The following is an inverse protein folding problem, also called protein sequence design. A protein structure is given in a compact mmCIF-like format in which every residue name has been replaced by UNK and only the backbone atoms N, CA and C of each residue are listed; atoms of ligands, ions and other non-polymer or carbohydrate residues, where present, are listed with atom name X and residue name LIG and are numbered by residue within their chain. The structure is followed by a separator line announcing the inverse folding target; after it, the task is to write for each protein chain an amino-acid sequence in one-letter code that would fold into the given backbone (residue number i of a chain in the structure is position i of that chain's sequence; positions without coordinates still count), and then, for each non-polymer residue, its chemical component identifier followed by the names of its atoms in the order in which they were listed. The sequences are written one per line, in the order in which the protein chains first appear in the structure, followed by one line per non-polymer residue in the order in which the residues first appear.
data_IF_974508966819
#
_entry.id   IF_974508966819
#
_cell.length_a   1.000
_cell.length_b   1.000
_cell.length_c   1.000
_cell.angle_alpha   90.00
_cell.angle_beta   90.00
_cell.angle_gamma   90.00
#
_symmetry.space_group_name_H-M   'P 1'
#
loop_
_entity.id
_entity.type
_entity.pdbx_description
1 polymer ?
#
# COMPACT_ATOMS: atom_id res chain seq x y z
N UNK A 1 -34.05 55.80 -32.31
CA UNK A 1 -33.48 55.94 -31.03
C UNK A 1 -33.69 54.37 -30.82
N UNK A 2 -34.79 53.95 -30.72
CA UNK A 2 -35.45 52.74 -29.67
C UNK A 2 -34.74 51.30 -30.71
N UNK A 3 -34.37 51.33 -32.68
CA UNK A 3 -33.75 50.75 -33.22
C UNK A 3 -32.23 50.44 -33.02
N UNK A 4 -31.74 51.50 -32.35
CA UNK A 4 -30.08 51.89 -32.12
C UNK A 4 -30.37 50.89 -30.82
N UNK A 5 -30.82 51.33 -30.06
CA UNK A 5 -30.64 50.34 -28.54
C UNK A 5 -30.86 48.80 -29.13
N UNK A 6 -31.50 48.53 -29.78
CA UNK A 6 -32.01 47.40 -29.95
C UNK A 6 -30.74 46.67 -30.52
N UNK A 7 -29.88 47.46 -31.66
CA UNK A 7 -28.62 46.96 -32.25
C UNK A 7 -27.93 46.49 -31.11
N UNK A 8 -27.42 47.54 -30.40
CA UNK A 8 -26.19 48.04 -29.42
C UNK A 8 -26.55 46.31 -28.42
N UNK A 9 -27.93 46.29 -28.01
CA UNK A 9 -28.17 44.99 -27.01
C UNK A 9 -28.14 44.25 -27.71
N UNK A 10 -28.39 43.55 -29.15
CA UNK A 10 -27.56 42.10 -30.27
C UNK A 10 -26.08 42.06 -30.46
N UNK A 11 -25.56 43.29 -30.43
CA UNK A 11 -23.86 43.72 -30.50
C UNK A 11 -23.67 42.85 -29.14
N UNK A 12 -24.21 43.47 -27.93
CA UNK A 12 -23.79 42.96 -26.67
C UNK A 12 -23.79 41.60 -26.39
N UNK A 13 -25.29 41.22 -26.82
CA UNK A 13 -25.36 40.04 -26.53
C UNK A 13 -23.93 38.89 -27.48
N UNK A 14 -24.25 38.60 -28.86
CA UNK A 14 -23.38 38.65 -29.17
C UNK A 14 -22.13 38.76 -28.90
N UNK A 15 -21.35 39.51 -28.31
CA UNK A 15 -19.90 40.12 -27.80
C UNK A 15 -20.15 38.79 -26.42
N UNK A 16 -21.05 39.20 -25.85
CA UNK A 16 -20.84 37.85 -24.63
C UNK A 16 -20.98 36.38 -24.99
N UNK A 17 -21.52 35.83 -26.06
CA UNK A 17 -21.55 34.63 -26.59
C UNK A 17 -20.39 33.92 -26.76
N UNK A 18 -19.53 35.05 -28.06
CA UNK A 18 -18.36 35.13 -28.52
C UNK A 18 -17.40 34.77 -27.46
N UNK A 19 -17.27 35.78 -26.24
CA UNK A 19 -16.48 35.78 -25.23
C UNK A 19 -16.55 33.80 -24.35
N UNK A 20 -17.62 33.77 -23.90
CA UNK A 20 -17.95 32.20 -23.46
C UNK A 20 -17.21 31.55 -24.43
N UNK A 21 -17.61 31.04 -25.63
CA UNK A 21 -17.46 30.59 -26.43
C UNK A 21 -15.92 30.37 -26.65
N UNK A 22 -15.15 31.71 -26.57
CA UNK A 22 -13.59 31.70 -26.48
C UNK A 22 -12.76 31.05 -25.22
N UNK A 23 -13.45 31.35 -24.41
CA UNK A 23 -13.00 31.03 -22.66
C UNK A 23 -13.35 29.03 -23.01
N UNK A 24 -14.64 29.19 -23.24
CA UNK A 24 -14.70 27.13 -22.88
C UNK A 24 -13.53 26.65 -24.51
N UNK A 25 -13.47 27.38 -25.40
CA UNK A 25 -12.85 26.75 -26.22
C UNK A 25 -11.28 26.88 -25.99
N UNK A 26 -10.50 27.98 -25.61
CA UNK A 26 -9.48 27.98 -25.55
C UNK A 26 -9.24 28.09 -24.15
N UNK A 27 -9.93 27.05 -23.14
CA UNK A 27 -9.76 26.60 -21.92
C UNK A 27 -8.16 26.03 -21.63
N UNK A 28 -7.83 25.83 -20.37
CA UNK A 28 -6.77 25.09 -20.07
C UNK A 28 -6.81 23.48 -20.28
N UNK A 29 -8.18 23.16 -20.27
CA UNK A 29 -8.53 21.51 -20.14
C UNK A 29 -8.35 21.44 -21.75
N UNK A 30 -8.31 22.18 -22.68
CA UNK A 30 -8.88 22.14 -24.43
C UNK A 30 -7.10 22.37 -24.93
N UNK A 31 -6.35 22.66 -24.35
CA UNK A 31 -4.46 22.93 -24.26
C UNK A 31 -4.20 21.54 -25.03
N UNK A 32 -3.59 21.47 -25.96
CA UNK A 32 -2.77 20.46 -26.57
C UNK A 32 -1.60 19.77 -25.42
N UNK A 33 -1.83 18.54 -25.31
CA UNK A 33 -1.04 18.29 -24.32
C UNK A 33 -1.32 18.34 -22.68
N UNK A 34 -2.93 18.73 -22.42
CA UNK A 34 -3.60 18.75 -21.35
C UNK A 34 -3.72 17.23 -20.68
N UNK A 35 -3.29 17.18 -18.99
CA UNK A 35 -3.21 15.55 -18.54
C UNK A 35 -4.19 15.94 -18.04
N UNK A 36 -5.19 14.99 -17.72
CA UNK A 36 -6.29 14.94 -17.19
C UNK A 36 -5.89 14.26 -15.26
N UNK A 37 -6.79 15.27 -14.70
CA UNK A 37 -6.47 14.99 -13.36
C UNK A 37 -6.15 13.48 -12.63
N UNK A 38 -5.06 13.24 -11.62
CA UNK A 38 -4.74 11.77 -11.36
C UNK A 38 -6.12 11.34 -10.73
N UNK A 39 -6.28 9.97 -11.11
CA UNK A 39 -7.34 8.94 -9.69
C UNK A 39 -7.41 9.39 -9.01
N UNK A 40 -8.18 9.82 -8.39
CA UNK A 40 -7.93 9.75 -6.58
C UNK A 40 -8.53 8.36 -6.02
N UNK A 41 -7.93 8.34 -4.87
CA UNK A 41 -7.87 6.78 -4.28
C UNK A 41 -9.62 6.86 -3.76
N UNK A 42 -10.54 5.74 -3.76
CA UNK A 42 -11.76 5.60 -3.86
C UNK A 42 -11.83 4.77 -2.11
N UNK A 43 -13.30 5.14 -1.67
CA UNK A 43 -12.91 4.39 -0.16
C UNK A 43 -12.98 2.90 -0.57
N UNK A 44 -12.57 2.37 0.94
CA UNK A 44 -12.25 0.99 0.66
C UNK A 44 -13.20 -0.15 0.97
N UNK A 45 -14.51 0.57 1.65
CA UNK A 45 -15.87 0.04 1.35
C UNK A 45 -15.93 -0.33 -0.16
N UNK A 46 -15.76 0.92 -0.72
CA UNK A 46 -16.16 0.26 -2.37
C UNK A 46 -16.07 -0.63 -2.55
N UNK A 47 -15.05 -1.40 -2.82
CA UNK A 47 -14.01 -2.46 -2.85
C UNK A 47 -14.86 -3.90 -2.37
N UNK A 48 -14.91 -3.91 -0.66
CA UNK A 48 -15.76 -4.69 -0.32
C UNK A 48 -16.95 -4.98 -0.19
N UNK A 49 -17.97 -4.29 -0.70
CA UNK A 49 -19.14 -4.22 -1.17
C UNK A 49 -19.29 -4.63 -2.61
N UNK A 50 -18.72 -4.25 -3.53
CA UNK A 50 -18.42 -5.03 -4.87
C UNK A 50 -18.31 -6.45 -4.67
N UNK A 51 -17.65 -6.81 -3.58
CA UNK A 51 -17.11 -8.60 -3.81
C UNK A 51 -18.15 -9.17 -3.05
N UNK A 52 -18.38 -8.20 -1.92
CA UNK A 52 -19.64 -8.93 -1.17
C UNK A 52 -20.62 -9.51 -1.82
N UNK A 53 -21.28 -8.09 -2.64
CA UNK A 53 -21.99 -8.53 -3.69
C UNK A 53 -22.25 -9.63 -5.04
N UNK A 54 -21.46 -9.42 -5.79
CA UNK A 54 -20.40 -10.58 -6.88
C UNK A 54 -20.99 -11.75 -5.87
N UNK A 55 -20.54 -12.29 -4.75
CA UNK A 55 -19.89 -13.51 -4.18
C UNK A 55 -19.84 -14.32 -5.11
N UNK A 56 -20.34 -15.64 -5.53
CA UNK A 56 -19.95 -16.53 -6.35
C UNK A 56 -19.92 -16.61 -7.25
N UNK A 57 -20.97 -15.35 -7.83
CA UNK A 57 -21.55 -15.56 -9.15
C UNK A 57 -22.60 -16.35 -9.48
N UNK A 58 -23.60 -16.83 -8.53
CA UNK A 58 -24.80 -18.16 -8.61
C UNK A 58 -25.69 -16.59 -9.19
N UNK A 59 -25.52 -15.32 -9.01
CA UNK A 59 -26.83 -14.31 -9.06
C UNK A 59 -27.09 -14.39 -10.60
N UNK A 60 -28.29 -14.47 -11.19
CA UNK A 60 -28.55 -13.69 -12.52
C UNK A 60 -28.12 -12.57 -12.42
N UNK A 61 -28.47 -11.61 -11.74
CA UNK A 61 -27.74 -10.23 -11.90
C UNK A 61 -26.68 -9.91 -12.59
N UNK A 62 -25.51 -10.01 -11.69
CA UNK A 62 -24.23 -10.36 -12.75
C UNK A 62 -23.88 -11.32 -13.72
N UNK A 63 -24.55 -11.58 -14.39
CA UNK A 63 -24.48 -12.68 -15.52
C UNK A 63 -23.74 -12.00 -16.91
N UNK A 64 -23.62 -10.85 -16.89
CA UNK A 64 -22.97 -9.77 -17.93
C UNK A 64 -21.02 -9.86 -17.44
N UNK A 65 -21.11 -10.29 -15.98
CA UNK A 65 -19.33 -9.97 -15.64
C UNK A 65 -18.78 -11.20 -15.27
N UNK A 66 -20.19 -12.26 -15.48
CA UNK A 66 -19.04 -13.65 -15.69
C UNK A 66 -17.82 -14.03 -16.55
N UNK A 67 -17.70 -13.42 -18.11
CA UNK A 67 -17.10 -13.17 -19.08
C UNK A 67 -15.73 -12.59 -18.17
N UNK A 68 -15.75 -11.40 -18.33
CA UNK A 68 -14.84 -10.77 -16.95
C UNK A 68 -14.17 -11.72 -16.03
N UNK A 69 -14.77 -11.84 -15.16
CA UNK A 69 -13.71 -12.98 -14.64
C UNK A 69 -13.26 -13.99 -14.67
N UNK A 70 -13.47 -14.92 -15.69
CA UNK A 70 -13.12 -15.54 -16.77
C UNK A 70 -11.54 -15.02 -17.13
N UNK A 71 -11.94 -14.15 -18.06
CA UNK A 71 -10.86 -12.88 -19.03
C UNK A 71 -9.59 -12.78 -17.69
N UNK A 72 -10.04 -12.55 -16.48
CA UNK A 72 -9.09 -11.87 -15.06
C UNK A 72 -8.08 -12.87 -14.99
N UNK A 73 -8.43 -14.17 -15.14
CA UNK A 73 -7.68 -15.47 -14.80
C UNK A 73 -6.42 -15.50 -15.22
N UNK A 74 -5.93 -14.90 -16.75
CA UNK A 74 -5.08 -14.28 -17.04
C UNK A 74 -3.85 -13.84 -16.75
N UNK A 75 -4.69 -13.04 -15.43
CA UNK A 75 -3.96 -12.34 -15.05
C UNK A 75 -3.14 -12.74 -13.23
N UNK A 76 -4.25 -13.72 -12.61
CA UNK A 76 -4.01 -13.68 -11.24
C UNK A 76 -2.28 -14.05 -10.86
N UNK A 77 -1.60 -15.11 -11.85
CA UNK A 77 0.11 -15.12 -11.49
C UNK A 77 0.27 -13.93 -10.86
N UNK A 78 0.00 -12.68 -11.73
CA UNK A 78 0.81 -11.31 -11.62
C UNK A 78 0.29 -10.81 -10.39
N UNK A 79 -1.08 -11.31 -9.88
CA UNK A 79 -1.93 -11.04 -8.57
C UNK A 79 -1.21 -11.70 -7.34
N UNK A 80 -1.28 -12.63 -7.53
CA UNK A 80 -0.66 -13.45 -6.63
C UNK A 80 0.78 -13.21 -6.45
N UNK A 81 1.88 -12.90 -7.36
CA UNK A 81 2.87 -12.69 -7.23
C UNK A 81 3.25 -11.00 -6.49
N UNK A 82 2.29 -10.09 -6.69
CA UNK A 82 2.19 -8.84 -6.26
C UNK A 82 1.88 -8.81 -4.58
N UNK A 83 0.87 -10.02 -4.54
CA UNK A 83 0.15 -10.20 -3.23
C UNK A 83 1.64 -10.80 -2.68
N UNK A 84 2.30 -11.60 -2.72
CA UNK A 84 3.38 -12.23 -2.07
C UNK A 84 4.46 -11.56 -1.87
N UNK A 85 4.95 -10.48 -2.77
CA UNK A 85 5.79 -10.00 -2.12
C UNK A 85 5.73 -8.72 -1.44
N UNK A 86 4.60 -8.64 -0.98
CA UNK A 86 4.25 -7.67 -0.25
C UNK A 86 3.73 -8.15 0.90
N UNK A 87 3.75 -9.51 1.51
CA UNK A 87 3.95 -9.85 3.00
C UNK A 87 4.67 -8.93 3.83
N UNK A 88 3.34 -9.05 5.30
CA UNK A 88 4.22 -8.28 6.55
C UNK A 88 5.12 -8.92 6.56
N UNK A 89 5.94 -8.04 7.27
CA UNK A 89 7.26 -8.26 7.76
C UNK A 89 6.74 -9.27 9.53
N UNK A 90 7.70 -9.73 10.20
CA UNK A 90 7.11 -10.28 11.86
C UNK A 90 7.11 -9.42 12.58
N UNK A 91 7.98 -8.23 12.57
CA UNK A 91 7.64 -7.17 13.40
C UNK A 91 6.58 -5.88 13.04
N UNK A 92 5.97 -6.39 12.08
CA UNK A 92 4.43 -5.18 11.75
C UNK A 92 2.98 -6.18 12.04
N UNK A 93 2.44 -5.71 12.45
CA UNK A 93 1.03 -6.41 13.12
C UNK A 93 0.17 -6.23 11.76
N UNK A 94 0.27 -4.75 11.04
CA UNK A 94 -0.83 -4.78 10.59
C UNK A 94 0.12 -3.94 8.89
N UNK A 95 -0.13 -4.35 7.67
CA UNK A 95 0.91 -3.86 6.51
C UNK A 95 -0.92 -3.30 5.35
N UNK A 96 -0.45 -1.82 5.52
CA UNK A 96 -1.84 -1.28 4.20
C UNK A 96 -1.21 -1.13 3.11
N UNK A 97 -1.73 -1.68 2.28
CA UNK A 97 -0.98 -1.67 0.81
C UNK A 97 -2.35 -0.88 -0.20
N UNK A 98 -1.64 -0.22 -1.28
CA UNK A 98 -2.16 0.46 -1.90
C UNK A 98 -3.28 -0.23 -3.44
N UNK A 99 -4.01 -0.62 -3.70
CA UNK A 99 -4.79 -1.38 -4.36
C UNK A 99 -5.46 -1.06 -5.34
N UNK A 100 -4.72 -1.35 -6.84
CA UNK A 100 -5.60 -1.55 -8.13
C UNK A 100 -6.69 -2.83 -8.23
N UNK A 101 -8.07 -2.41 -8.04
CA UNK A 101 -9.06 -3.31 -8.90
C UNK A 101 -9.98 -3.37 -9.83
N UNK A 102 -10.83 -4.50 -10.26
CA UNK A 102 -11.24 -3.73 -11.72
C UNK A 102 -12.52 -3.70 -11.12
N UNK A 103 -12.91 -2.94 -11.68
CA UNK A 103 -14.59 -1.81 -11.42
C UNK A 103 -15.45 -3.07 -11.02
N UNK A 104 -15.88 -4.58 -11.64
CA UNK A 104 -16.44 -5.36 -11.21
C UNK A 104 -16.11 -6.04 -9.87
N UNK A 105 -14.68 -6.05 -9.69
CA UNK A 105 -14.45 -7.07 -8.01
C UNK A 105 -13.29 -8.31 -9.25
N UNK A 106 -13.15 -8.10 -10.43
CA UNK A 106 -13.03 -9.81 -11.15
C UNK A 106 -11.61 -10.07 -10.64
N UNK A 107 -10.63 -9.17 -10.43
CA UNK A 107 -9.39 -9.14 -9.84
C UNK A 107 -8.99 -8.10 -8.62
N UNK A 108 -7.92 -8.11 -8.27
CA UNK A 108 -7.42 -7.40 -7.71
C UNK A 108 -5.66 -7.29 -7.51
N UNK A 109 -5.24 -6.26 -7.39
CA UNK A 109 -3.83 -6.12 -7.76
C UNK A 109 -3.04 -5.36 -6.55
N UNK A 110 -2.12 -5.38 -6.00
CA UNK A 110 -1.24 -4.61 -4.79
C UNK A 110 -0.05 -4.20 -6.19
N UNK A 111 -0.94 -2.57 -6.13
CA UNK A 111 0.15 -1.61 -6.86
C UNK A 111 1.50 -0.80 -5.80
N UNK A 112 1.98 -1.65 -5.21
CA UNK A 112 3.22 -1.15 -4.71
C UNK A 112 4.33 -2.50 -4.64
N UNK A 113 5.37 -1.65 -4.54
CA UNK A 113 6.76 -2.52 -4.64
C UNK A 113 7.25 -2.43 -3.19
N UNK A 114 7.59 -3.29 -2.41
CA UNK A 114 8.40 -3.48 -1.44
C UNK A 114 9.83 -2.46 -1.29
N UNK A 115 9.76 -1.10 -0.94
CA UNK A 115 11.30 -0.62 -0.61
C UNK A 115 11.51 -0.71 0.66
N UNK A 116 12.85 -1.32 0.90
CA UNK A 116 13.53 -1.04 2.34
C UNK A 116 15.02 -0.82 2.41
N UNK A 117 14.88 0.11 3.67
CA UNK A 117 16.47 0.31 3.50
C UNK A 117 17.64 -0.51 3.97
N UNK A 118 18.03 -1.06 3.43
CA UNK A 118 19.05 -1.98 3.48
C UNK A 118 19.59 -2.25 4.55
N UNK A 119 20.55 -1.83 5.53
CA UNK A 119 21.15 -1.46 6.78
C UNK A 119 19.97 -1.72 7.83
N UNK A 120 18.98 -1.21 7.42
CA UNK A 120 17.77 -1.36 8.48
C UNK A 120 17.02 -2.78 8.55
N UNK A 121 16.68 -3.36 7.35
CA UNK A 121 16.28 -4.41 6.70
C UNK A 121 17.21 -5.65 7.63
N UNK A 122 18.48 -5.58 7.15
CA UNK A 122 19.16 -6.58 7.86
C UNK A 122 19.24 -7.01 9.46
N UNK A 123 18.98 -5.23 10.50
CA UNK A 123 19.29 -4.90 11.74
C UNK A 123 17.66 -5.75 12.31
N UNK A 124 16.76 -5.44 11.59
CA UNK A 124 15.32 -5.78 11.71
C UNK A 124 15.40 -7.55 11.58
N UNK A 125 16.19 -8.18 10.79
CA UNK A 125 15.80 -9.47 10.91
C UNK A 125 17.20 -10.34 11.75
N UNK A 126 17.81 -8.94 12.36
CA UNK A 126 19.03 -9.68 12.84
C UNK A 126 18.22 -9.66 14.70
N UNK A 127 17.76 -8.71 14.56
CA UNK A 127 16.83 -8.75 16.44
C UNK A 127 15.91 -9.95 16.17
N UNK A 128 15.05 -10.26 14.57
CA UNK A 128 14.15 -11.50 14.71
C UNK A 128 14.79 -12.75 15.18
N UNK A 129 16.54 -12.75 14.45
CA UNK A 129 17.01 -14.10 15.05
C UNK A 129 16.95 -13.91 16.27
N UNK A 130 17.06 -12.66 16.85
CA UNK A 130 17.45 -12.84 18.33
C UNK A 130 16.23 -13.22 19.25
N UNK A 131 15.13 -12.76 18.96
CA UNK A 131 13.82 -12.81 19.69
C UNK A 131 13.51 -14.39 19.02
N UNK A 132 13.52 -14.72 18.05
CA UNK A 132 12.82 -16.11 18.02
C UNK A 132 13.96 -17.41 18.79
N UNK A 133 15.35 -16.61 18.23
CA UNK A 133 16.60 -17.88 18.98
C UNK A 133 15.97 -17.98 20.99
N UNK A 134 15.67 -16.99 21.37
CA UNK A 134 15.46 -16.80 23.27
C UNK A 134 13.96 -17.46 22.78
N UNK A 135 13.07 -17.02 22.00
CA UNK A 135 11.67 -17.69 22.39
C UNK A 135 11.58 -19.33 22.33
N UNK A 136 12.53 -19.86 21.17
CA UNK A 136 12.69 -21.28 21.28
C UNK A 136 13.58 -21.65 22.05
N UNK A 137 14.47 -21.62 23.10
CA UNK A 137 15.01 -21.69 23.88
C UNK A 137 14.06 -21.70 25.57
N UNK A 138 12.95 -20.60 25.43
CA UNK A 138 12.50 -20.62 26.39
C UNK A 138 11.38 -21.23 26.23
N UNK A 139 10.64 -21.12 25.64
CA UNK A 139 9.36 -22.24 25.75
C UNK A 139 9.17 -23.28 25.65
N UNK A 140 9.00 -24.25 26.60
CA UNK A 140 8.68 -25.67 26.94
C UNK A 140 8.12 -26.56 25.71
N UNK A 141 6.61 -26.28 25.43
CA UNK A 141 6.27 -26.70 24.02
C UNK A 141 6.06 -25.47 22.94
N UNK A 142 6.40 -25.89 21.98
CA UNK A 142 6.35 -25.26 20.78
C UNK A 142 5.36 -26.28 19.58
N UNK A 143 3.81 -25.37 20.06
CA UNK A 143 3.12 -26.12 19.02
C UNK A 143 3.23 -25.57 17.77
N UNK A 144 3.52 -26.10 16.19
CA UNK A 144 3.54 -26.16 15.47
C UNK A 144 2.10 -25.43 14.68
N UNK A 145 1.67 -24.86 13.32
CA UNK A 145 0.35 -24.62 12.96
C UNK A 145 0.24 -26.01 12.25
N UNK A 146 -1.20 -26.48 12.35
CA UNK A 146 -0.99 -27.44 11.31
C UNK A 146 -1.59 -26.74 9.95
N UNK A 147 -1.15 -27.87 8.97
CA UNK A 147 -1.59 -27.52 7.29
C UNK A 147 -2.19 -28.36 6.50
N UNK A 148 -3.25 -27.97 6.14
CA UNK A 148 -4.08 -26.63 5.88
C UNK A 148 -4.51 -26.31 6.98
N UNK A 149 -4.75 -24.72 7.32
CA UNK A 149 -5.17 -24.31 8.49
C UNK A 149 -6.46 -24.47 8.56
N UNK A 150 -7.52 -24.13 7.06
CA UNK A 150 -8.59 -23.72 7.16
C UNK A 150 -8.77 -25.49 6.79
N UNK A 151 -10.13 -26.37 6.54
CA UNK A 151 -10.77 -27.56 6.40
C UNK A 151 -11.15 -26.63 4.83
N UNK A 152 -11.08 -27.83 3.80
CA UNK A 152 -11.94 -27.87 2.29
C UNK A 152 -13.29 -27.35 1.94
N UNK A 153 -14.12 -28.13 3.05
CA UNK A 153 -15.61 -27.19 2.95
C UNK A 153 -15.97 -25.90 3.37
N UNK A 154 -14.74 -25.08 4.45
CA UNK A 154 -15.02 -24.21 4.74
C UNK A 154 -15.08 -23.15 3.95
N UNK A 155 -15.98 -22.09 3.72
CA UNK A 155 -15.81 -20.67 2.97
C UNK A 155 -15.28 -19.83 3.15
N UNK A 156 -14.19 -19.35 2.68
CA UNK A 156 -13.51 -18.42 2.87
C UNK A 156 -14.12 -17.09 3.92
N UNK A 157 -13.39 -16.71 4.78
CA UNK A 157 -14.38 -15.63 6.13
C UNK A 157 -14.44 -14.70 5.24
N UNK A 158 -14.89 -13.53 5.67
CA UNK A 158 -15.35 -12.19 5.43
C UNK A 158 -13.97 -11.31 6.46
N UNK A 159 -13.84 -10.65 5.74
CA UNK A 159 -12.83 -9.79 6.09
C UNK A 159 -13.78 -8.38 7.57
N UNK A 160 -14.25 -7.96 6.84
CA UNK A 160 -15.48 -6.89 7.24
C UNK A 160 -16.02 -7.58 8.86
N UNK A 161 -16.69 -8.67 8.26
CA UNK A 161 -17.09 -9.52 9.60
C UNK A 161 -16.64 -9.91 10.91
N UNK A 162 -15.55 -10.74 10.10
CA UNK A 162 -14.53 -11.71 11.24
C UNK A 162 -13.57 -10.54 11.75
N UNK A 163 -12.72 -9.60 10.65
CA UNK A 163 -10.84 -9.43 11.16
C UNK A 163 -11.05 -7.88 11.14
N UNK A 164 -12.10 -7.05 10.89
CA UNK A 164 -12.08 -5.27 11.21
C UNK A 164 -11.92 -5.18 12.48
N UNK A 165 -12.52 -5.61 13.21
CA UNK A 165 -13.09 -5.12 14.87
C UNK A 165 -12.14 -6.14 15.58
N UNK A 166 -11.18 -6.78 15.04
CA UNK A 166 -10.45 -7.38 15.84
C UNK A 166 -9.19 -6.92 16.24
N UNK A 167 -8.81 -6.57 17.21
CA UNK A 167 -7.16 -5.81 17.50
C UNK A 167 -5.92 -7.22 17.37
N UNK A 168 -4.88 -7.37 16.22
CA UNK A 168 -3.96 -8.02 16.06
C UNK A 168 -3.07 -8.75 17.86
N UNK A 169 -2.54 -9.38 16.76
CA UNK A 169 -1.45 -9.60 18.14
C UNK A 169 -0.86 -8.71 17.96
N UNK A 170 0.42 -9.05 19.34
CA UNK A 170 1.69 -7.91 19.41
C UNK A 170 2.50 -8.28 18.83
N UNK A 171 3.32 -7.63 18.07
CA UNK A 171 4.15 -8.23 16.47
C UNK A 171 5.64 -8.76 17.35
N UNK A 172 6.77 -9.43 16.54
CA UNK A 172 7.93 -9.92 16.98
C UNK A 172 8.50 -8.61 17.38
N UNK A 173 9.13 -7.83 18.75
CA UNK A 173 9.89 -6.56 18.80
C UNK A 173 10.97 -7.01 19.86
N UNK A 174 11.99 -6.49 19.25
CA UNK A 174 13.22 -6.81 20.58
C UNK A 174 13.26 -5.41 21.49
N UNK A 175 13.40 -5.35 22.68
CA UNK A 175 13.03 -4.63 23.30
C UNK A 175 14.86 -4.07 23.36
N UNK A 176 14.55 -2.50 22.38
CA UNK A 176 15.46 -1.59 22.31
C UNK A 176 16.17 -1.02 23.48
N UNK A 177 17.47 -0.36 24.25
CA UNK A 177 17.73 0.56 24.82
C UNK A 177 17.77 1.95 24.68
N UNK A 178 16.99 2.33 25.71
CA UNK A 178 16.23 4.40 25.34
C UNK A 178 17.74 4.99 25.27
N UNK A 179 18.92 4.42 25.99
CA UNK A 179 20.18 5.21 25.60
C UNK A 179 21.47 4.78 24.76
N UNK A 180 21.31 3.39 24.64
CA UNK A 180 21.99 2.87 23.66
C UNK A 180 22.02 3.07 22.07
N UNK A 181 20.52 2.76 22.11
CA UNK A 181 19.93 2.71 20.73
C UNK A 181 19.00 3.78 20.60
N UNK A 182 18.71 4.62 21.55
CA UNK A 182 18.40 6.28 20.95
C UNK A 182 18.21 6.68 19.65
N UNK A 183 19.01 6.29 18.78
CA UNK A 183 19.33 6.80 17.50
C UNK A 183 18.50 6.35 16.62
N UNK A 184 17.67 4.74 17.01
CA UNK A 184 16.80 4.12 16.05
C UNK A 184 15.48 4.04 16.84
N UNK A 185 15.76 3.98 18.03
CA UNK A 185 14.43 3.74 18.80
C UNK A 185 13.11 3.72 18.64
N UNK A 186 12.64 5.34 18.12
CA UNK A 186 11.35 5.53 17.83
C UNK A 186 10.93 5.30 16.69
N UNK A 187 11.69 4.68 16.23
CA UNK A 187 11.13 4.07 14.16
C UNK A 187 11.96 3.13 13.80
N UNK A 188 12.38 2.06 14.52
CA UNK A 188 13.15 0.72 14.05
C UNK A 188 12.03 -0.03 13.76
N UNK A 189 11.37 -0.21 14.17
CA UNK A 189 10.07 -1.24 13.50
C UNK A 189 8.84 -0.54 12.81
N UNK A 190 8.96 0.40 12.60
CA UNK A 190 8.33 1.15 11.20
C UNK A 190 8.13 0.12 10.21
N UNK A 191 6.79 0.34 9.39
CA UNK A 191 6.84 -0.25 7.96
C UNK A 191 7.83 0.52 6.70
N UNK A 192 7.95 2.29 6.80
CA UNK A 192 8.77 2.89 6.26
C UNK A 192 9.18 3.77 7.31
N UNK A 193 10.65 3.23 7.55
CA UNK A 193 11.11 4.03 8.44
C UNK A 193 11.91 5.43 7.85
N UNK A 194 11.94 6.13 8.77
CA UNK A 194 12.06 7.74 8.21
C UNK A 194 11.91 8.48 7.13
N UNK A 195 10.59 7.90 6.39
CA UNK A 195 9.81 8.24 5.05
C UNK A 195 9.80 10.00 5.37
N UNK A 196 9.15 10.42 6.53
CA UNK A 196 8.69 12.02 6.65
C UNK A 196 10.08 12.68 6.93
N UNK A 197 11.31 12.35 7.08
CA UNK A 197 12.21 12.74 7.30
C UNK A 197 13.49 13.48 6.22
N UNK A 198 14.29 13.98 6.86
CA UNK A 198 15.57 14.57 5.42
C UNK A 198 16.24 13.57 5.32
N UNK A 199 16.67 12.57 5.97
CA UNK A 199 17.13 11.29 5.39
C UNK A 199 16.83 10.40 4.04
N UNK A 200 15.34 10.75 3.66
CA UNK A 200 14.64 9.80 2.64
C UNK A 200 14.20 10.84 1.62
N UNK A 201 14.31 10.72 0.58
CA UNK A 201 13.98 11.83 -0.94
C UNK A 201 11.97 11.89 -0.80
N UNK A 202 11.45 11.04 0.18
CA UNK A 202 10.43 11.37 0.20
C UNK A 202 9.23 10.16 -0.14
N UNK A 203 8.22 10.48 -0.02
CA UNK A 203 7.43 9.11 -0.56
C UNK A 203 7.87 7.97 -1.52
N UNK A 204 8.47 8.26 -2.35
CA UNK A 204 9.33 7.34 -3.70
C UNK A 204 9.93 6.36 -2.97
N UNK A 205 10.17 6.81 -1.74
CA UNK A 205 11.70 5.80 -0.66
C UNK A 205 12.47 5.25 -1.38
N UNK A 206 13.37 5.67 -2.41
CA UNK A 206 14.31 5.49 -3.43
C UNK A 206 15.75 5.45 -3.06
N UNK A 207 16.22 6.54 -2.46
CA UNK A 207 17.40 7.18 -2.14
C UNK A 207 17.57 7.58 -0.30
N UNK A 208 17.82 7.23 0.06
CA UNK A 208 18.36 7.18 2.12
C UNK A 208 19.89 7.48 2.03
N UNK A 209 19.82 8.56 2.83
CA UNK A 209 21.34 9.27 3.37
C UNK A 209 21.33 9.31 5.09
N UNK A 210 21.95 8.33 6.21
CA UNK A 210 21.55 8.17 7.31
C UNK A 210 23.00 8.76 7.77
N UNK A 211 23.13 9.76 8.93
CA UNK A 211 24.46 9.85 10.01
C UNK A 211 24.74 8.52 10.23
N UNK A 212 26.32 8.94 10.65
CA UNK A 212 27.23 8.00 11.40
C UNK A 212 26.48 7.18 12.56
N UNK A 213 25.82 7.92 13.53
CA UNK A 213 25.19 7.34 14.57
C UNK A 213 24.18 6.36 14.17
N UNK A 214 22.84 6.48 13.65
CA UNK A 214 22.37 5.69 12.81
C UNK A 214 23.00 4.03 12.53
N UNK A 215 24.01 4.64 11.28
CA UNK A 215 24.73 3.43 10.87
C UNK A 215 25.50 2.53 12.25
N UNK A 216 26.16 2.97 12.88
CA UNK A 216 27.01 2.44 14.23
C UNK A 216 25.49 2.09 14.93
N UNK A 217 24.41 1.94 15.29
CA UNK A 217 23.55 1.49 15.91
C UNK A 217 23.18 0.49 15.32
N UNK A 218 22.57 0.44 13.85
CA UNK A 218 22.22 -0.83 13.07
C UNK A 218 23.61 -1.84 13.03
N UNK A 219 24.71 -1.23 12.44
CA UNK A 219 25.50 -2.21 12.47
C UNK A 219 25.77 -3.00 13.96
N UNK A 220 25.89 -2.60 15.15
CA UNK A 220 25.54 -3.55 16.31
C UNK A 220 24.62 -4.32 16.32
N UNK A 221 23.03 -3.56 15.87
CA UNK A 221 21.82 -5.08 16.21
C UNK A 221 22.29 -5.83 15.04
N UNK A 222 22.88 -5.39 14.10
CA UNK A 222 22.96 -6.44 12.73
C UNK A 222 24.02 -7.26 12.78
N UNK A 223 24.73 -7.42 13.94
CA UNK A 223 25.85 -8.41 14.38
C UNK A 223 25.75 -9.73 14.37
N UNK A 224 24.85 -10.19 14.87
CA UNK A 224 24.42 -12.00 14.65
C UNK A 224 24.34 -12.06 12.92
N UNK A 225 23.84 -11.31 11.53
CA UNK A 225 23.99 -11.84 10.57
C UNK A 225 24.93 -11.51 9.88
N UNK A 226 25.87 -10.80 10.00
CA UNK A 226 27.06 -9.79 9.94
C UNK A 226 28.06 -10.80 9.59
N UNK A 227 28.96 -11.34 9.06
CA UNK A 227 30.36 -11.96 8.80
C UNK A 227 31.37 -10.90 9.71
N UNK A 228 32.13 -11.61 10.30
CA UNK A 228 33.25 -11.57 11.19
C UNK A 228 34.87 -11.00 10.52
N UNK A 229 34.28 -11.33 9.08
CA UNK A 229 35.71 -11.64 8.16
C UNK A 229 36.03 -9.87 7.92
N UNK A 230 37.45 -9.70 8.19
CA UNK A 230 37.58 -8.21 7.16
C UNK A 230 38.83 -9.06 6.57
N UNK A 231 39.14 -8.57 5.09
CA UNK A 231 40.48 -8.53 4.37
C UNK A 231 41.47 -8.05 5.18
N UNK A 232 42.57 -8.50 5.61
CA UNK A 232 43.75 -8.24 5.98
C UNK A 232 44.77 -7.77 4.87
#
# INVERSE_FOLDING_TARGET
MADQEAHEAALEEKARKWQQLNAKRYGISRKFGYVEPEKQEMPPEHVRKIIKDHGDMSSRKFRHDKRVYLGALKFVPHAVFKLLENMPMPWEQVRHCKVIYHVTGAITFINETPKVIEPVYVAQWATMWIMMRREKRDRRHFKRMRFPPFDDEEPPLDYADNLLDVDPLEAIELELDEDEDSAVYEWFYDHMPLKHTKFINGDSYRKWQVPLPIMATLYRLAGQLLSELTDK
#
